data_IF_182304072247
#
_entry.id   IF_182304072247
#
_cell.length_a   1.000
_cell.length_b   1.000
_cell.length_c   1.000
_cell.angle_alpha   90.00
_cell.angle_beta   90.00
_cell.angle_gamma   90.00
#
_symmetry.space_group_name_H-M   'P 1'
#
loop_
_entity.id
_entity.type
_entity.pdbx_description
1 polymer ?
#
# COMPACT_ATOMS: atom_id res chain seq x y z
N UNK A 1 -23.56 -7.23 1.58
CA UNK A 1 -22.41 -6.63 0.99
C UNK A 1 -21.91 -6.58 2.98
N UNK A 2 -20.41 -6.89 3.01
CA UNK A 2 -19.94 -6.78 4.21
C UNK A 2 -18.72 -5.62 3.69
N UNK A 3 -19.11 -4.53 4.21
CA UNK A 3 -18.25 -3.70 4.18
C UNK A 3 -17.45 -3.43 5.26
N UNK A 4 -16.30 -4.69 5.22
CA UNK A 4 -15.68 -4.69 6.24
C UNK A 4 -14.57 -2.88 5.91
N UNK A 5 -14.91 -2.30 5.98
CA UNK A 5 -14.06 -0.78 6.25
C UNK A 5 -13.34 -1.12 7.04
N UNK A 6 -11.73 -1.93 7.29
CA UNK A 6 -11.21 -1.97 7.87
C UNK A 6 -10.52 -0.34 8.12
N UNK A 7 -10.37 -0.12 9.51
CA UNK A 7 -9.66 1.50 10.03
C UNK A 7 -8.45 1.01 8.85
N UNK A 8 -7.98 2.80 7.98
CA UNK A 8 -6.77 2.34 7.19
C UNK A 8 -5.37 2.18 7.92
N UNK A 9 -4.40 1.35 7.77
CA UNK A 9 -3.49 0.90 8.50
C UNK A 9 -3.79 -0.11 9.98
N UNK A 10 -5.33 -0.71 9.83
CA UNK A 10 -5.40 -1.63 10.73
C UNK A 10 -4.48 -2.78 10.91
N UNK A 11 -4.05 -3.20 9.54
CA UNK A 11 -3.38 -3.93 9.86
C UNK A 11 -2.05 -4.10 9.89
N UNK A 12 -1.23 -3.07 9.21
CA UNK A 12 -0.30 -2.26 9.15
C UNK A 12 0.44 -1.92 11.13
N UNK A 13 -0.67 -1.48 11.76
CA UNK A 13 -0.02 -0.93 12.65
C UNK A 13 0.01 -2.34 14.03
N UNK A 14 -0.21 -3.77 13.62
CA UNK A 14 -0.24 -4.66 14.15
C UNK A 14 0.88 -5.35 13.87
N UNK A 15 1.82 -4.84 12.63
CA UNK A 15 3.05 -5.50 12.00
C UNK A 15 4.45 -4.24 12.52
N UNK A 16 4.10 -3.19 12.36
CA UNK A 16 4.98 -1.53 12.12
C UNK A 16 4.94 -1.43 13.91
N UNK A 17 5.71 -1.28 14.06
CA UNK A 17 5.95 0.31 14.70
C UNK A 17 5.35 1.77 14.89
N UNK A 18 4.09 1.73 16.48
CA UNK A 18 3.81 3.12 16.50
C UNK A 18 4.07 4.45 16.05
N UNK A 19 5.48 4.93 15.69
CA UNK A 19 6.26 5.34 15.21
C UNK A 19 5.95 5.86 13.89
N UNK A 20 6.59 4.39 13.48
CA UNK A 20 6.65 4.74 11.47
C UNK A 20 4.89 4.75 11.40
N UNK A 21 4.00 3.91 12.25
CA UNK A 21 2.34 4.44 11.54
C UNK A 21 2.34 5.83 12.18
N UNK A 22 2.73 6.85 13.07
CA UNK A 22 2.11 8.01 13.14
C UNK A 22 3.23 8.96 12.32
N UNK A 23 4.39 8.68 11.76
CA UNK A 23 5.25 8.83 10.34
C UNK A 23 4.94 9.41 9.30
N UNK A 24 3.78 7.76 9.38
CA UNK A 24 2.81 7.69 7.72
C UNK A 24 1.67 8.15 7.65
N UNK A 25 0.77 8.54 8.99
CA UNK A 25 -0.24 9.46 8.90
C UNK A 25 -0.07 10.81 8.80
N UNK A 26 1.36 11.55 9.79
CA UNK A 26 1.23 12.74 9.71
C UNK A 26 1.76 13.33 8.05
N UNK A 27 2.88 12.36 7.25
CA UNK A 27 3.38 12.86 6.23
C UNK A 27 2.41 12.84 5.18
N UNK A 28 2.48 14.25 4.23
CA UNK A 28 1.15 14.83 3.24
C UNK A 28 1.89 13.76 1.96
N UNK A 29 3.12 12.92 1.92
CA UNK A 29 3.23 12.12 0.82
C UNK A 29 2.67 10.73 1.08
N UNK A 30 2.25 10.34 2.13
CA UNK A 30 1.31 9.46 2.10
C UNK A 30 -0.23 9.10 2.24
N UNK A 31 -0.54 8.66 1.16
CA UNK A 31 -2.12 8.98 0.71
C UNK A 31 -3.15 7.73 1.09
N UNK A 32 -3.98 7.37 1.12
CA UNK A 32 -4.70 6.18 0.82
C UNK A 32 -4.66 5.17 0.13
N UNK A 33 -3.31 5.52 -0.75
CA UNK A 33 -3.18 4.16 -1.43
C UNK A 33 -1.69 3.24 -0.44
N UNK A 34 -0.50 4.52 -0.08
CA UNK A 34 0.13 4.08 0.87
C UNK A 34 -0.93 3.21 2.12
N UNK A 35 -1.24 3.85 2.19
CA UNK A 35 -2.48 2.67 3.44
C UNK A 35 -2.80 1.17 2.79
N UNK A 36 -3.01 1.07 2.00
CA UNK A 36 -3.69 -0.21 1.14
C UNK A 36 -2.56 -0.96 1.03
N UNK A 37 -1.30 -0.27 0.05
CA UNK A 37 -0.30 -0.87 -0.05
C UNK A 37 0.57 -1.50 1.54
N UNK A 38 0.45 -1.09 2.44
CA UNK A 38 0.75 -1.24 3.65
C UNK A 38 -0.02 -2.38 4.53
N UNK A 39 -1.65 -2.07 4.25
CA UNK A 39 -2.71 -3.28 4.68
C UNK A 39 -2.17 -4.65 4.25
N UNK A 40 -1.92 -4.61 2.68
CA UNK A 40 -1.67 -5.61 1.92
C UNK A 40 -0.57 -6.24 2.55
N UNK A 41 0.73 -5.64 2.81
CA UNK A 41 1.77 -5.88 2.94
C UNK A 41 1.89 -6.49 4.18
N UNK A 42 1.43 -6.03 5.07
CA UNK A 42 1.44 -6.45 6.68
C UNK A 42 -0.18 -7.98 6.51
N UNK A 43 -0.54 -7.89 5.80
CA UNK A 43 -1.51 -9.25 5.43
C UNK A 43 -0.88 -10.32 4.66
N UNK A 44 -0.14 -9.91 3.61
CA UNK A 44 0.54 -10.71 2.75
C UNK A 44 2.22 -11.58 3.32
N UNK A 45 2.49 -10.26 3.74
CA UNK A 45 4.08 -11.15 3.87
C UNK A 45 4.54 -10.04 5.38
N UNK A 46 4.00 -10.23 6.68
CA UNK A 46 4.16 -9.80 7.73
C UNK A 46 5.44 -9.75 8.29
N UNK A 47 6.08 -11.02 8.35
CA UNK A 47 7.79 -10.97 8.55
C UNK A 47 8.68 -10.08 7.75
N UNK A 48 8.65 -9.90 6.60
CA UNK A 48 9.33 -9.06 5.32
C UNK A 48 9.25 -7.68 5.52
N UNK A 49 7.80 -7.27 5.91
CA UNK A 49 7.16 -6.03 6.64
C UNK A 49 8.23 -5.44 7.73
N UNK A 50 8.42 -6.63 8.57
CA UNK A 50 8.69 -5.98 9.68
C UNK A 50 10.33 -5.73 9.56
N UNK A 51 11.27 -6.95 9.06
CA UNK A 51 12.04 -7.32 8.74
C UNK A 51 13.06 -5.26 7.65
N UNK A 52 11.99 -4.79 7.23
CA UNK A 52 12.22 -3.40 6.13
C UNK A 52 12.28 -2.63 6.82
N UNK A 53 11.44 -2.28 8.07
CA UNK A 53 11.38 -1.76 9.12
C UNK A 53 12.07 -1.40 9.67
N UNK A 54 12.78 -2.77 10.75
CA UNK A 54 14.20 -2.81 11.17
C UNK A 54 15.41 -2.72 10.59
N UNK A 55 15.43 -2.22 9.02
CA UNK A 55 16.56 -2.09 8.56
C UNK A 55 16.80 -0.65 8.23
N UNK A 56 15.33 0.34 8.82
CA UNK A 56 15.71 1.57 8.68
C UNK A 56 13.82 2.20 8.51
N UNK A 57 13.22 2.80 9.23
CA UNK A 57 12.04 3.82 8.89
C UNK A 57 12.46 4.40 7.60
N UNK A 58 13.13 5.01 6.98
CA UNK A 58 13.00 5.80 5.69
C UNK A 58 13.52 4.38 4.60
N UNK A 59 13.73 3.09 4.87
CA UNK A 59 14.14 2.51 4.24
C UNK A 59 12.44 1.73 3.72
N UNK A 60 11.75 1.25 4.52
CA UNK A 60 10.69 0.91 4.52
C UNK A 60 9.49 2.55 3.85
N UNK A 61 9.81 3.95 4.32
CA UNK A 61 9.33 5.14 3.80
C UNK A 61 9.40 5.12 2.33
N UNK A 62 10.58 4.83 1.74
CA UNK A 62 11.06 5.21 0.36
C UNK A 62 10.45 3.80 0.06
N UNK A 63 10.16 2.80 -0.05
CA UNK A 63 9.68 1.31 -0.27
C UNK A 63 8.23 1.49 -0.50
N UNK A 64 7.40 2.28 0.41
CA UNK A 64 6.40 2.23 0.42
C UNK A 64 6.13 3.70 -0.53
N UNK A 65 6.72 4.74 -0.90
CA UNK A 65 6.56 5.81 -2.05
C UNK A 65 6.80 5.48 -3.17
N UNK A 66 7.93 4.75 -3.72
CA UNK A 66 8.04 4.03 -4.65
C UNK A 66 7.16 2.97 -5.35
N UNK A 67 6.31 2.46 -4.54
CA UNK A 67 5.15 1.13 -4.20
C UNK A 67 3.91 2.13 -4.40
N UNK A 68 3.87 3.30 -4.38
CA UNK A 68 2.70 4.16 -4.64
C UNK A 68 2.96 4.68 -5.90
N UNK A 69 4.00 5.05 -6.15
CA UNK A 69 4.27 5.98 -7.32
C UNK A 69 3.86 4.94 -8.53
N UNK A 70 4.62 3.83 -8.18
CA UNK A 70 4.22 2.18 -9.72
C UNK A 70 2.76 2.12 -9.54
N UNK A 71 1.99 2.25 -8.62
CA UNK A 71 0.29 1.74 -7.97
C UNK A 71 -0.35 2.82 -8.89
N UNK A 72 0.31 3.83 -8.97
CA UNK A 72 -0.80 5.38 -8.97
C UNK A 72 -0.95 5.58 -10.56
N UNK A 73 0.55 5.66 -11.02
CA UNK A 73 0.89 5.24 -12.62
C UNK A 73 -0.05 4.62 -13.37
N UNK A 74 -0.10 2.98 -13.01
CA UNK A 74 -0.77 1.64 -13.72
C UNK A 74 -2.28 2.14 -13.25
N UNK A 75 -2.66 2.85 -12.35
CA UNK A 75 -4.39 3.29 -11.99
C UNK A 75 -4.76 4.39 -12.98
N UNK A 76 -3.74 5.53 -13.23
CA UNK A 76 -4.04 6.47 -14.16
C UNK A 76 -3.65 6.20 -15.79
N UNK A 77 -2.92 5.29 -15.95
CA UNK A 77 -2.37 5.09 -16.86
C UNK A 77 -3.67 4.68 -18.40
N UNK A 78 -4.60 3.82 -17.75
CA UNK A 78 -6.04 2.90 -18.62
C UNK A 78 -6.74 3.97 -18.25
N UNK A 79 -7.55 4.39 -19.79
CA UNK A 79 -8.93 5.26 -19.68
C UNK A 79 -10.17 4.52 -18.95
N UNK A 80 -10.99 5.35 -18.35
CA UNK A 80 -11.75 5.15 -17.28
C UNK A 80 -12.82 4.00 -18.09
N UNK A 81 -13.05 4.22 -19.77
CA UNK A 81 -13.90 3.22 -20.24
C UNK A 81 -13.19 1.69 -20.33
N UNK A 82 -12.09 1.97 -19.91
CA UNK A 82 -11.03 0.39 -20.22
C UNK A 82 -11.01 0.16 -18.87
N UNK A 83 -11.44 0.66 -18.02
CA UNK A 83 -11.56 0.12 -15.94
C UNK A 83 -13.22 0.18 -15.52
N UNK A 84 -13.66 0.41 -16.52
CA UNK A 84 -15.30 0.31 -16.43
C UNK A 84 -15.47 -1.30 -15.90
N UNK A 85 -15.85 -1.66 -14.21
CA UNK A 85 -16.08 -2.83 -14.34
C UNK A 85 -14.94 -3.52 -13.33
N UNK A 86 -14.20 -2.82 -13.27
CA UNK A 86 -12.75 -3.87 -12.83
C UNK A 86 -12.18 -2.90 -11.51
N UNK A 87 -12.36 -3.80 -10.70
CA UNK A 87 -11.30 -3.25 -9.50
C UNK A 87 -10.13 -3.17 -9.53
N UNK A 88 -9.53 -2.20 -7.93
CA UNK A 88 -7.87 -1.55 -8.64
C UNK A 88 -7.27 -2.82 -8.71
N UNK A 89 -7.39 -3.80 -7.96
CA UNK A 89 -6.95 -4.94 -7.93
C UNK A 89 -6.49 -5.77 -9.65
N UNK A 90 -7.82 -5.24 -10.18
CA UNK A 90 -7.75 -5.94 -11.14
C UNK A 90 -6.80 -5.34 -12.14
N UNK A 91 -6.66 -3.89 -12.27
CA UNK A 91 -6.33 -2.33 -12.99
C UNK A 91 -4.76 -3.11 -12.58
N UNK A 92 -4.39 -3.06 -11.20
CA UNK A 92 -2.76 -3.13 -11.19
C UNK A 92 -2.61 -4.67 -11.73
N UNK A 93 -2.95 -5.63 -11.95
CA UNK A 93 -2.93 -7.12 -12.26
C UNK A 93 -2.76 -6.94 -13.97
N UNK A 94 -3.63 -6.38 -14.73
CA UNK A 94 -3.76 -5.90 -16.36
C UNK A 94 -2.21 -4.75 -16.83
N UNK A 95 -1.91 -4.20 -15.25
CA UNK A 95 -0.37 -3.27 -16.27
C UNK A 95 0.30 -3.84 -15.22
N UNK A 96 0.35 -5.80 -14.82
CA UNK A 96 1.41 -6.24 -14.73
C UNK A 96 2.31 -5.27 -13.47
N UNK A 97 1.71 -4.73 -12.42
CA UNK A 97 1.97 -4.17 -11.25
C UNK A 97 2.41 -5.53 -10.37
N UNK A 98 3.99 -5.07 -9.71
CA UNK A 98 3.77 -6.25 -8.49
C UNK A 98 3.30 -5.60 -7.57
N UNK A 99 2.28 -6.08 -6.60
CA UNK A 99 2.10 -5.28 -5.68
C UNK A 99 2.57 -6.27 -4.06
N UNK A 100 3.32 -7.22 -4.42
CA UNK A 100 4.31 -7.94 -3.05
C UNK A 100 5.19 -7.15 -2.65
N UNK A 101 5.65 -7.73 -1.34
CA UNK A 101 6.95 -6.88 -0.90
C UNK A 101 8.07 -7.73 -1.11
#
# INVERSE_FOLDING_TARGET
MITNQTQPLEIASRELSSETIKAIRQSPSFGPQSWKILDRWALNSPAQLRQLESEGELTLLGKVLEQQRLELEALHSLPAEHKTGLTEHEVLALQEVNTEL
#
